data_IF_937888629010
#
_entry.id   IF_937888629010
#
_cell.length_a   1.000
_cell.length_b   1.000
_cell.length_c   1.000
_cell.angle_alpha   90.00
_cell.angle_beta   90.00
_cell.angle_gamma   90.00
#
_symmetry.space_group_name_H-M   'P 1'
#
loop_
_entity.id
_entity.type
_entity.pdbx_description
1 polymer ?
#
# COMPACT_ATOMS: atom_id res chain seq x y z
N UNK A 1 57.96 15.63 1.90
CA UNK A 1 57.69 14.84 0.50
C UNK A 1 58.05 13.37 0.83
N UNK A 2 57.87 12.16 2.32
CA UNK A 2 58.20 11.09 1.86
C UNK A 2 56.72 10.13 1.42
N UNK A 3 56.82 9.39 1.25
CA UNK A 3 55.72 8.63 0.78
C UNK A 3 55.89 6.86 1.76
N UNK A 4 55.10 6.74 2.47
CA UNK A 4 55.33 5.93 3.09
C UNK A 4 54.92 4.42 1.95
N UNK A 5 56.04 3.33 1.47
CA UNK A 5 55.90 2.85 0.95
C UNK A 5 56.02 1.38 1.45
N UNK A 6 55.23 1.26 2.18
CA UNK A 6 55.41 -0.50 3.08
C UNK A 6 53.46 -0.30 3.30
N UNK A 7 53.22 -0.85 2.25
CA UNK A 7 51.87 -1.71 1.68
C UNK A 7 52.67 -3.22 1.80
N UNK A 8 52.07 -4.04 3.16
CA UNK A 8 52.65 -5.49 3.27
C UNK A 8 52.27 -6.04 2.28
N UNK A 9 52.43 -6.86 0.88
CA UNK A 9 51.70 -7.51 0.00
C UNK A 9 50.31 -8.61 0.96
N UNK A 10 49.38 -8.16 1.10
CA UNK A 10 48.14 -8.70 1.85
C UNK A 10 47.96 -10.11 0.99
N UNK A 11 48.05 -11.30 1.54
CA UNK A 11 48.32 -12.31 0.47
C UNK A 11 47.13 -12.60 -0.43
N UNK A 12 46.87 -12.37 -1.61
CA UNK A 12 45.94 -12.10 -3.09
C UNK A 12 45.53 -13.61 -3.12
N UNK A 13 45.02 -14.36 -2.12
CA UNK A 13 44.12 -15.24 -2.36
C UNK A 13 43.03 -15.75 -3.76
N UNK A 14 44.04 -16.26 -4.87
CA UNK A 14 43.57 -16.64 -6.18
C UNK A 14 42.78 -17.53 -6.07
N UNK A 15 43.01 -18.68 -5.38
CA UNK A 15 41.96 -19.87 -5.33
C UNK A 15 41.19 -20.04 -4.16
N UNK A 16 40.04 -20.41 -4.19
CA UNK A 16 38.91 -21.08 -3.47
C UNK A 16 39.52 -21.58 -2.70
N UNK A 17 40.36 -22.60 -3.08
CA UNK A 17 41.02 -24.09 -2.40
C UNK A 17 42.00 -23.46 -1.38
N UNK A 18 42.63 -22.43 -1.70
CA UNK A 18 43.67 -21.80 -0.47
C UNK A 18 42.97 -20.93 0.52
N UNK A 19 41.54 -20.77 0.30
CA UNK A 19 41.07 -19.94 1.40
C UNK A 19 40.74 -20.81 2.76
N UNK A 20 41.09 -20.37 4.12
CA UNK A 20 40.80 -21.18 5.15
C UNK A 20 39.40 -20.91 5.34
N UNK A 21 38.89 -22.29 5.14
CA UNK A 21 36.94 -23.01 5.94
C UNK A 21 37.10 -22.27 7.47
N UNK A 22 38.56 -22.11 8.46
CA UNK A 22 37.91 -22.14 9.65
C UNK A 22 38.18 -20.73 9.85
N UNK A 23 38.26 -20.26 9.30
CA UNK A 23 38.80 -18.20 9.34
C UNK A 23 37.43 -17.88 9.59
N UNK A 24 37.55 -16.75 10.42
CA UNK A 24 35.87 -16.31 11.23
C UNK A 24 35.61 -16.52 12.59
N UNK A 25 34.96 -16.21 13.18
CA UNK A 25 33.88 -16.35 14.14
C UNK A 25 33.06 -17.41 14.31
N UNK A 26 32.04 -18.12 15.08
CA UNK A 26 31.71 -19.18 15.14
C UNK A 26 30.55 -19.26 13.92
N UNK A 27 29.96 -17.84 13.92
CA UNK A 27 29.08 -17.89 13.08
C UNK A 27 28.93 -17.47 11.73
N UNK A 28 30.28 -17.06 11.10
CA UNK A 28 30.46 -16.57 9.90
C UNK A 28 31.24 -18.32 9.53
N UNK A 29 31.70 -19.29 10.03
CA UNK A 29 31.61 -20.41 9.90
C UNK A 29 30.42 -21.45 9.61
N UNK A 30 29.52 -21.31 10.42
CA UNK A 30 28.08 -21.57 9.98
C UNK A 30 27.69 -21.17 8.79
N UNK A 31 27.34 -19.69 8.64
CA UNK A 31 26.95 -19.23 7.19
C UNK A 31 28.05 -19.70 6.07
N UNK A 32 29.33 -19.70 6.43
CA UNK A 32 30.47 -19.61 5.01
C UNK A 32 30.48 -20.98 4.40
N UNK A 33 30.71 -22.15 5.78
CA UNK A 33 30.89 -23.54 5.33
C UNK A 33 29.83 -24.14 4.66
N UNK A 34 27.98 -23.82 5.00
CA UNK A 34 26.43 -24.28 4.41
C UNK A 34 26.10 -23.18 3.59
N UNK A 35 26.98 -23.04 2.45
CA UNK A 35 26.09 -21.92 1.19
C UNK A 35 25.02 -21.85 0.94
N UNK A 36 24.94 -23.51 1.04
CA UNK A 36 23.36 -23.84 0.02
C UNK A 36 22.15 -23.61 1.41
N UNK A 37 23.05 -23.78 2.48
CA UNK A 37 22.12 -23.84 3.53
C UNK A 37 21.40 -22.06 3.60
N UNK A 38 22.16 -21.32 3.43
CA UNK A 38 22.30 -19.97 3.80
C UNK A 38 20.72 -19.51 2.60
N UNK A 39 21.57 -20.25 1.13
CA UNK A 39 20.51 -19.41 0.10
C UNK A 39 19.17 -20.23 0.22
N UNK A 40 18.79 -21.14 1.25
CA UNK A 40 17.50 -21.85 1.14
C UNK A 40 17.02 -20.84 2.32
N UNK A 41 17.59 -20.47 3.48
CA UNK A 41 16.99 -19.76 4.21
C UNK A 41 16.38 -18.11 3.33
N UNK A 42 17.51 -17.42 2.81
CA UNK A 42 17.25 -16.58 2.08
C UNK A 42 15.71 -16.15 0.87
N UNK A 43 15.84 -17.30 0.18
CA UNK A 43 14.90 -17.81 -0.22
C UNK A 43 13.72 -18.12 -0.15
N UNK A 44 13.29 -19.00 1.51
CA UNK A 44 12.12 -19.03 1.78
C UNK A 44 11.97 -17.82 2.52
N UNK A 45 12.86 -16.67 3.10
CA UNK A 45 12.49 -15.47 3.74
C UNK A 45 11.63 -14.66 2.27
N UNK A 46 12.44 -14.10 1.39
CA UNK A 46 11.76 -14.28 -0.02
C UNK A 46 10.36 -14.42 -0.17
N UNK A 47 10.33 -15.44 -0.19
CA UNK A 47 8.63 -16.38 -0.30
C UNK A 47 7.67 -16.36 0.22
N UNK A 48 8.21 -16.28 1.82
CA UNK A 48 6.92 -15.31 2.89
C UNK A 48 6.75 -14.40 2.63
N UNK A 49 7.67 -12.89 2.77
CA UNK A 49 7.38 -11.78 2.20
C UNK A 49 6.61 -11.23 0.83
N UNK A 50 7.53 -12.19 -0.18
CA UNK A 50 6.82 -11.90 -1.70
C UNK A 50 4.86 -12.28 -1.19
N UNK A 51 4.46 -13.52 -0.74
CA UNK A 51 3.37 -14.02 -0.34
C UNK A 51 2.64 -12.68 0.60
N UNK A 52 3.23 -12.30 1.58
CA UNK A 52 2.55 -11.41 2.74
C UNK A 52 2.62 -10.27 1.93
N UNK A 53 3.48 -9.41 0.78
CA UNK A 53 3.20 -8.07 0.09
C UNK A 53 1.87 -8.41 -0.90
N UNK A 54 1.66 -9.76 -1.55
CA UNK A 54 0.33 -9.95 -2.10
C UNK A 54 -1.04 -9.67 -1.45
N UNK A 55 -0.95 -9.82 0.03
CA UNK A 55 -2.14 -9.61 0.94
C UNK A 55 -2.06 -7.77 1.42
N UNK A 56 -0.99 -7.20 0.80
CA UNK A 56 -0.94 -5.68 1.03
C UNK A 56 -2.54 -5.30 0.31
N UNK A 57 -3.55 -4.63 1.42
CA UNK A 57 -4.41 -3.85 0.81
C UNK A 57 -4.36 -2.22 0.54
N UNK A 58 -4.84 -1.93 -0.49
CA UNK A 58 -4.47 -0.35 -0.86
C UNK A 58 -5.62 0.29 -0.23
N UNK A 59 -5.22 0.34 0.67
CA UNK A 59 -6.07 1.29 1.68
C UNK A 59 -6.00 3.14 1.69
N UNK A 60 -6.77 3.17 0.11
CA UNK A 60 -6.95 4.93 -0.28
C UNK A 60 -7.51 5.34 0.52
N UNK A 61 -7.66 5.36 2.08
CA UNK A 61 -8.29 6.31 2.72
C UNK A 61 -7.72 7.66 2.94
N UNK A 62 -8.44 8.59 2.70
CA UNK A 62 -7.60 9.95 2.48
C UNK A 62 -7.68 10.32 4.25
N UNK A 63 -8.28 9.48 5.20
CA UNK A 63 -8.88 10.26 6.15
C UNK A 63 -7.52 9.31 7.06
N UNK A 64 -6.60 8.05 6.85
CA UNK A 64 -5.78 7.92 7.10
C UNK A 64 -3.72 8.50 6.36
N UNK A 65 -4.43 9.99 5.91
CA UNK A 65 -3.52 10.43 5.39
C UNK A 65 -3.49 11.94 5.83
N UNK A 66 -4.42 11.64 6.85
CA UNK A 66 -4.78 12.95 7.69
C UNK A 66 -4.24 13.25 8.86
N UNK A 67 -3.58 14.08 9.58
CA UNK A 67 -2.80 14.09 10.93
C UNK A 67 -3.79 13.82 12.02
N UNK A 68 -3.79 12.64 12.49
CA UNK A 68 -4.65 12.42 14.04
C UNK A 68 -4.89 13.07 15.28
N UNK A 69 -3.93 13.71 14.72
CA UNK A 69 -3.41 14.93 16.13
C UNK A 69 -4.16 15.69 16.75
N UNK A 70 -5.27 16.54 15.83
CA UNK A 70 -5.49 17.74 15.50
C UNK A 70 -7.17 17.57 16.28
N UNK A 71 -7.47 18.79 16.81
CA UNK A 71 -8.54 18.78 17.68
C UNK A 71 -9.44 18.65 16.74
N UNK A 72 -9.22 19.53 15.42
CA UNK A 72 -10.92 19.08 14.70
C UNK A 72 -11.16 18.08 14.21
N UNK A 73 -9.94 16.99 13.59
CA UNK A 73 -9.83 15.38 13.37
C UNK A 73 -10.34 14.89 14.11
N UNK A 74 -10.07 14.89 15.37
CA UNK A 74 -10.15 14.13 16.55
C UNK A 74 -12.10 14.51 16.90
N UNK A 75 -12.57 15.66 17.10
CA UNK A 75 -13.80 15.54 16.52
C UNK A 75 -14.87 15.69 15.23
N UNK A 76 -14.05 15.28 13.92
CA UNK A 76 -14.50 15.00 12.40
C UNK A 76 -14.99 13.14 13.29
N UNK A 77 -13.44 12.62 13.64
CA UNK A 77 -13.76 11.28 13.35
C UNK A 77 -14.99 10.61 14.25
N UNK A 78 -14.79 11.68 16.29
CA UNK A 78 -16.55 11.32 16.80
C UNK A 78 -17.74 11.70 16.58
N UNK A 79 -17.75 12.17 15.50
CA UNK A 79 -19.03 13.00 15.10
C UNK A 79 -19.53 12.44 14.03
N UNK A 80 -18.47 11.79 13.08
CA UNK A 80 -18.75 11.48 11.51
C UNK A 80 -19.53 10.72 11.26
N UNK A 81 -20.36 10.15 12.24
CA UNK A 81 -21.50 9.02 12.29
C UNK A 81 -22.78 9.85 12.15
N UNK A 82 -22.71 11.05 13.00
CA UNK A 82 -24.27 12.19 12.63
C UNK A 82 -23.89 12.94 11.55
N UNK A 83 -23.01 13.42 10.95
CA UNK A 83 -22.30 13.40 9.98
C UNK A 83 -23.08 13.01 8.17
N UNK A 84 -23.60 12.59 8.35
CA UNK A 84 -24.48 11.01 7.13
C UNK A 84 -24.95 12.29 6.22
N UNK A 85 -24.42 12.17 4.77
CA UNK A 85 -24.42 13.10 3.62
C UNK A 85 -23.23 13.46 3.67
N UNK A 86 -21.87 13.97 4.56
CA UNK A 86 -21.14 15.02 4.23
C UNK A 86 -20.10 14.35 3.62
N UNK A 87 -20.02 12.87 3.82
CA UNK A 87 -18.69 12.59 3.05
C UNK A 87 -18.53 11.75 1.70
N UNK A 88 -18.92 11.07 1.50
CA UNK A 88 -19.30 10.70 0.15
C UNK A 88 -20.62 10.63 -0.82
N UNK A 89 -20.27 12.09 -1.84
CA UNK A 89 -21.79 12.51 -2.45
C UNK A 89 -21.32 12.08 -3.83
N UNK A 90 -22.12 11.49 -4.85
CA UNK A 90 -22.78 10.99 -5.66
C UNK A 90 -23.57 12.29 -6.47
N UNK A 91 -23.28 13.13 -7.54
CA UNK A 91 -24.24 13.80 -8.35
C UNK A 91 -24.43 13.76 -9.41
N UNK A 92 -25.60 13.20 -9.65
CA UNK A 92 -25.35 13.08 -11.48
C UNK A 92 -26.83 14.02 -11.98
N UNK A 93 -25.82 14.51 -13.48
CA UNK A 93 -26.80 15.60 -14.33
C UNK A 93 -27.23 14.81 -15.32
N UNK A 94 -28.81 14.95 -15.11
CA UNK A 94 -29.09 14.43 -16.39
C UNK A 94 -29.99 15.19 -17.52
N UNK A 95 -29.20 15.26 -18.63
CA UNK A 95 -29.48 16.58 -19.80
C UNK A 95 -30.59 16.14 -20.48
N UNK A 96 -31.24 16.76 -21.09
CA UNK A 96 -32.28 16.61 -22.25
C UNK A 96 -31.69 16.84 -24.09
N UNK A 97 -31.64 16.18 -25.00
CA UNK A 97 -31.40 16.00 -26.29
C UNK A 97 -32.20 16.81 -27.12
N UNK A 98 -33.74 16.94 -26.88
CA UNK A 98 -34.55 17.63 -27.92
C UNK A 98 -35.40 18.04 -26.30
N UNK A 99 -35.85 19.29 -27.34
CA UNK A 99 -37.20 19.84 -26.50
C UNK A 99 -36.37 20.53 -24.76
N UNK A 100 -37.34 20.51 -23.73
CA UNK A 100 -37.55 21.17 -22.68
C UNK A 100 -37.26 20.23 -21.04
N UNK A 101 -36.59 21.06 -20.29
CA UNK A 101 -36.32 20.14 -18.98
C UNK A 101 -37.78 19.94 -17.90
N UNK A 102 -38.71 20.48 -18.52
CA UNK A 102 -40.11 20.37 -18.52
C UNK A 102 -41.41 19.85 -19.08
N UNK A 103 -40.36 19.05 -20.53
CA UNK A 103 -41.22 17.72 -20.62
C UNK A 103 -41.89 16.63 -19.73
N UNK A 104 -43.32 16.52 -19.79
CA UNK A 104 -43.64 15.04 -19.42
C UNK A 104 -42.33 13.86 -19.32
N UNK A 105 -42.05 13.51 -20.24
CA UNK A 105 -40.92 12.20 -20.90
C UNK A 105 -40.10 12.61 -20.10
N UNK A 106 -39.60 13.74 -19.99
CA UNK A 106 -37.99 13.84 -19.23
C UNK A 106 -38.36 14.04 -17.91
N UNK A 107 -39.54 14.21 -17.13
CA UNK A 107 -39.62 14.14 -15.83
C UNK A 107 -39.70 12.89 -15.38
N UNK A 108 -40.62 12.26 -16.39
CA UNK A 108 -41.01 10.75 -16.15
C UNK A 108 -39.55 9.93 -16.06
N UNK A 109 -38.49 10.36 -17.13
CA UNK A 109 -37.32 9.48 -16.74
C UNK A 109 -36.09 9.78 -15.44
N UNK A 110 -36.21 11.27 -15.19
CA UNK A 110 -35.90 11.41 -14.18
C UNK A 110 -36.45 10.98 -12.93
N UNK A 111 -37.38 11.17 -12.61
CA UNK A 111 -38.31 10.34 -11.34
C UNK A 111 -37.55 9.10 -11.44
N UNK A 112 -38.04 8.02 -12.63
CA UNK A 112 -37.23 6.87 -12.77
C UNK A 112 -36.00 6.84 -12.37
N UNK A 113 -34.79 7.74 -12.90
CA UNK A 113 -33.60 7.65 -12.49
C UNK A 113 -33.46 7.80 -10.92
N UNK A 114 -33.84 8.70 -10.86
CA UNK A 114 -33.69 8.97 -8.96
C UNK A 114 -34.58 7.89 -8.11
N UNK A 115 -35.68 7.32 -8.83
CA UNK A 115 -35.63 5.93 -7.39
C UNK A 115 -35.12 5.07 -7.72
N UNK A 116 -34.63 4.49 -9.16
CA UNK A 116 -33.14 3.27 -9.00
C UNK A 116 -32.66 3.62 -8.47
N UNK A 117 -31.78 4.90 -8.33
CA UNK A 117 -30.36 5.42 -7.66
C UNK A 117 -31.04 5.34 -5.98
N UNK A 118 -31.93 5.73 -5.72
CA UNK A 118 -32.39 6.14 -4.69
C UNK A 118 -32.49 4.26 -3.73
N UNK A 119 -32.95 3.36 -4.81
CA UNK A 119 -33.30 2.50 -3.95
C UNK A 119 -31.55 1.58 -3.78
N UNK A 120 -30.64 1.73 -4.61
CA UNK A 120 -29.61 0.98 -4.85
C UNK A 120 -28.89 0.40 -3.27
N UNK A 121 -28.33 -0.47 -2.91
CA UNK A 121 -27.73 -1.09 -1.96
C UNK A 121 -26.50 -0.06 -1.74
N UNK A 122 -26.57 0.41 -0.75
CA UNK A 122 -25.42 1.11 -0.32
C UNK A 122 -25.38 2.84 -0.19
N UNK A 123 -26.57 2.81 -0.92
CA UNK A 123 -26.66 4.69 -0.73
C UNK A 123 -27.29 5.10 0.96
N UNK A 124 -26.73 5.97 1.18
CA UNK A 124 -27.11 6.56 2.45
C UNK A 124 -28.52 7.35 2.21
N UNK A 125 -29.69 6.75 2.87
CA UNK A 125 -30.66 7.52 2.60
C UNK A 125 -31.15 7.84 3.93
N UNK A 126 -30.55 9.54 3.90
CA UNK A 126 -30.45 10.02 5.18
C UNK A 126 -32.14 10.40 5.50
N UNK A 127 -32.17 9.74 6.70
CA UNK A 127 -33.79 9.71 7.59
C UNK A 127 -33.62 10.45 8.41
#
# INVERSE_FOLDING_TARGET
MHADSSLDPHPVIARVEDFDRRSGNLLERAFFNFRPLVLIACLLVTLLLGWQAGKLQLNASFEKMIPTTHPYVINFLEYRGKLSGLGNSVRIAVETTSGDIYDKTYLETLARINDEVFLLPGVDRAT
#
